data_IF_736651701191
#
_entry.id   IF_736651701191
#
_cell.length_a   1.000
_cell.length_b   1.000
_cell.length_c   1.000
_cell.angle_alpha   90.00
_cell.angle_beta   90.00
_cell.angle_gamma   90.00
#
_symmetry.space_group_name_H-M   'P 1'
#
loop_
_entity.id
_entity.type
_entity.pdbx_description
1 polymer ?
#
# COMPACT_ATOMS: atom_id res chain seq x y z
N UNK A 1 -8.54 14.79 -14.79
CA UNK A 1 -7.37 15.10 -14.49
C UNK A 1 -6.33 13.89 -14.19
N UNK A 2 -5.54 14.18 -14.03
CA UNK A 2 -4.34 13.03 -14.13
C UNK A 2 -3.36 12.99 -13.26
N UNK A 3 -2.94 12.18 -11.91
CA UNK A 3 -2.03 12.29 -11.56
C UNK A 3 -1.04 11.23 -11.42
N UNK A 4 0.13 12.45 -11.89
CA UNK A 4 1.56 11.26 -11.93
C UNK A 4 2.13 11.46 -10.88
N UNK A 5 2.92 10.39 -10.03
CA UNK A 5 3.63 10.19 -8.79
C UNK A 5 5.21 10.70 -9.82
N UNK A 6 5.85 11.37 -8.69
CA UNK A 6 7.23 12.90 -8.95
C UNK A 6 6.64 13.74 -10.16
N UNK A 7 5.41 14.21 -10.16
CA UNK A 7 4.93 15.70 -10.70
C UNK A 7 4.15 16.37 -9.38
N UNK A 8 4.31 17.99 -9.92
CA UNK A 8 3.62 18.84 -9.18
C UNK A 8 2.28 18.43 -8.68
N UNK A 9 1.97 18.66 -7.42
CA UNK A 9 0.60 18.26 -6.59
C UNK A 9 -0.21 19.43 -5.73
N UNK A 10 -0.02 20.92 -6.89
CA UNK A 10 -0.29 21.67 -6.13
C UNK A 10 -2.29 22.22 -6.31
N UNK A 11 -2.54 21.58 -6.91
CA UNK A 11 -4.58 21.92 -7.19
C UNK A 11 -5.14 20.58 -6.14
N UNK A 12 -4.46 19.66 -5.81
CA UNK A 12 -5.28 18.38 -4.74
C UNK A 12 -4.72 18.61 -3.17
N UNK A 13 -2.87 19.11 -3.30
CA UNK A 13 -2.60 19.03 -2.03
C UNK A 13 -3.43 19.07 -0.86
N UNK A 14 -3.06 18.04 0.37
CA UNK A 14 -3.81 18.45 1.28
C UNK A 14 -5.31 18.34 1.29
N UNK A 15 -6.06 17.15 0.34
CA UNK A 15 -7.41 17.73 -0.12
C UNK A 15 -8.23 16.33 0.22
N UNK A 16 -7.41 15.26 0.54
CA UNK A 16 -8.15 13.84 0.46
C UNK A 16 -7.84 13.53 2.38
N UNK A 17 -9.48 13.30 3.34
CA UNK A 17 -9.46 12.57 4.39
C UNK A 17 -8.63 10.90 4.04
N UNK A 18 -9.21 10.40 2.53
CA UNK A 18 -8.95 9.15 2.40
C UNK A 18 -8.32 8.85 1.24
N UNK A 19 -6.96 8.18 0.98
CA UNK A 19 -6.23 7.53 -0.35
C UNK A 19 -6.10 6.02 0.40
N UNK A 20 -6.98 5.34 -1.49
CA UNK A 20 -6.47 4.22 -1.74
C UNK A 20 -6.17 3.96 -2.44
N UNK A 21 -4.69 2.51 -2.12
CA UNK A 21 -4.17 1.65 -3.50
C UNK A 21 -4.04 0.68 -3.33
N UNK A 22 -3.67 -0.14 -4.94
CA UNK A 22 -3.60 -1.63 -4.62
C UNK A 22 -2.10 -1.56 -5.09
N UNK A 23 -1.74 -2.54 -4.97
CA UNK A 23 0.04 -3.56 -5.80
C UNK A 23 0.59 -2.36 -6.14
N UNK A 24 0.98 -1.11 -5.51
CA UNK A 24 1.46 0.20 -5.97
C UNK A 24 2.98 0.47 -5.78
N UNK A 25 3.63 -1.28 -5.17
CA UNK A 25 4.89 -1.02 -4.37
C UNK A 25 5.66 -1.53 -5.25
N UNK A 26 5.40 -2.73 -6.34
CA UNK A 26 5.93 -3.58 -7.30
C UNK A 26 7.23 -2.59 -7.84
N UNK A 27 6.66 -1.29 -8.15
CA UNK A 27 8.47 -0.58 -8.97
C UNK A 27 8.63 0.18 -8.19
N UNK A 28 10.38 -0.58 -7.60
CA UNK A 28 11.56 0.56 -6.74
C UNK A 28 11.60 1.81 -7.20
N UNK A 29 11.65 1.93 -8.18
CA UNK A 29 12.47 3.32 -8.79
C UNK A 29 11.24 4.45 -7.99
N UNK A 30 10.25 4.16 -8.25
CA UNK A 30 9.11 5.23 -7.85
C UNK A 30 8.41 4.98 -6.08
N UNK A 31 8.89 4.39 -5.62
CA UNK A 31 9.03 4.51 -3.55
C UNK A 31 8.46 5.79 -3.10
N UNK A 32 9.99 6.31 -3.84
CA UNK A 32 9.95 7.63 -3.07
C UNK A 32 9.10 8.60 -3.30
N UNK A 33 8.37 8.56 -4.96
CA UNK A 33 7.33 9.56 -5.43
C UNK A 33 5.91 9.18 -4.88
N UNK A 34 5.85 8.04 -4.73
CA UNK A 34 4.61 7.41 -4.32
C UNK A 34 4.56 7.97 -2.83
N UNK A 35 5.62 7.46 -2.12
CA UNK A 35 5.53 7.84 -0.44
C UNK A 35 5.56 10.28 -0.19
N UNK A 36 6.12 10.52 -0.83
CA UNK A 36 5.93 12.16 -1.27
C UNK A 36 4.16 12.67 -1.74
N UNK A 37 3.86 11.67 -2.53
CA UNK A 37 2.59 12.04 -3.07
C UNK A 37 1.53 11.92 -1.90
N UNK A 38 1.48 10.79 -1.23
CA UNK A 38 0.61 9.94 -0.29
C UNK A 38 1.02 10.95 0.67
N UNK A 39 2.00 11.85 1.21
CA UNK A 39 2.40 12.76 1.83
C UNK A 39 1.53 14.08 1.99
N UNK A 40 1.48 14.42 0.43
CA UNK A 40 1.16 15.74 -0.24
C UNK A 40 -0.78 15.58 -0.47
N UNK A 41 -1.28 14.19 -0.53
CA UNK A 41 -2.40 14.71 -0.66
C UNK A 41 -3.22 14.12 0.42
N UNK A 42 -2.97 13.45 1.44
CA UNK A 42 -3.45 13.48 3.31
C UNK A 42 -3.57 14.69 3.76
N UNK A 43 -4.70 15.02 3.96
CA UNK A 43 -5.23 16.32 4.62
C UNK A 43 -4.29 16.35 6.02
N UNK A 44 -3.75 17.38 6.74
CA UNK A 44 -3.44 18.10 7.38
C UNK A 44 -4.56 18.28 8.40
N UNK A 45 -5.64 18.54 8.74
CA UNK A 45 -6.45 19.02 9.12
C UNK A 45 -7.95 17.76 9.38
N UNK A 46 -7.56 17.10 10.63
CA UNK A 46 -8.29 16.39 10.85
C UNK A 46 -7.41 15.23 10.85
N UNK A 47 -8.17 13.66 10.95
CA UNK A 47 -7.85 12.43 10.74
C UNK A 47 -7.51 12.60 9.21
N UNK A 48 -6.72 12.02 8.71
CA UNK A 48 -6.59 11.40 7.20
C UNK A 48 -5.58 10.12 6.77
N UNK A 49 -5.85 9.17 5.88
CA UNK A 49 -5.14 8.07 6.02
C UNK A 49 -4.57 7.77 4.63
N UNK A 50 -4.17 6.56 4.01
CA UNK A 50 -3.35 6.02 3.05
C UNK A 50 -3.92 4.68 3.22
N UNK A 51 -5.10 3.81 2.31
CA UNK A 51 -4.91 2.58 2.80
C UNK A 51 -4.54 1.65 1.50
N UNK A 52 -3.51 0.68 1.60
CA UNK A 52 -3.23 0.19 0.87
C UNK A 52 -3.19 -1.14 1.09
N UNK A 53 -3.30 -1.89 -0.47
CA UNK A 53 -3.12 -3.84 -0.22
C UNK A 53 -2.01 -3.85 -1.63
N UNK A 54 -1.09 -4.39 -0.68
CA UNK A 54 -0.20 -4.99 -1.47
C UNK A 54 0.55 -6.22 -1.07
N UNK A 55 1.28 -7.35 -2.05
CA UNK A 55 1.67 -8.50 -1.30
C UNK A 55 3.10 -8.07 -1.50
N UNK A 56 3.96 -8.42 -0.71
CA UNK A 56 5.75 -8.29 -0.48
C UNK A 56 6.38 -8.07 -1.35
N UNK A 57 6.60 -8.70 -2.57
CA UNK A 57 6.99 -9.18 -3.51
C UNK A 57 8.48 -8.60 -3.46
N UNK A 58 8.67 -10.10 -2.90
CA UNK A 58 10.32 -10.17 -2.10
C UNK A 58 10.35 -9.27 -0.82
N UNK A 59 11.85 -8.05 -1.22
CA UNK A 59 11.69 -7.06 -0.47
C UNK A 59 11.46 -5.54 -0.76
N UNK A 60 10.38 -5.51 -1.32
CA UNK A 60 9.94 -4.36 -2.35
C UNK A 60 8.94 -3.62 -1.49
N UNK A 61 7.97 -4.22 -0.36
CA UNK A 61 7.36 -3.74 0.48
C UNK A 61 8.14 -2.99 1.54
N UNK A 62 8.83 -3.56 2.37
CA UNK A 62 9.73 -3.58 3.60
C UNK A 62 10.68 -2.25 2.82
N UNK A 63 11.17 -2.18 1.98
CA UNK A 63 11.63 -0.83 1.19
C UNK A 63 10.74 0.24 0.88
N UNK A 64 9.42 -0.02 0.69
CA UNK A 64 8.65 1.14 0.85
C UNK A 64 8.46 1.38 1.58
N UNK A 65 8.07 0.57 2.86
CA UNK A 65 7.56 1.10 4.21
C UNK A 65 8.55 1.87 5.11
N UNK A 66 10.35 1.49 4.75
CA UNK A 66 11.19 2.37 5.23
C UNK A 66 11.14 3.84 4.78
N UNK A 67 11.21 3.81 3.32
CA UNK A 67 10.95 5.01 2.56
C UNK A 67 9.65 5.71 3.21
N UNK A 68 8.61 5.28 3.53
CA UNK A 68 7.53 6.06 4.10
C UNK A 68 7.52 6.86 6.05
N UNK A 69 8.75 5.69 6.37
CA UNK A 69 8.82 6.40 7.51
C UNK A 69 10.10 7.45 7.07
N UNK A 70 11.11 7.26 6.32
CA UNK A 70 11.86 8.36 5.85
C UNK A 70 11.47 9.67 5.49
N UNK A 71 10.00 9.80 5.06
CA UNK A 71 9.25 10.73 4.58
C UNK A 71 8.39 11.22 5.87
N UNK A 72 8.74 10.54 7.35
CA UNK A 72 7.85 10.84 8.77
C UNK A 72 6.69 10.83 8.52
N UNK A 73 6.45 9.61 7.76
CA UNK A 73 4.62 9.35 7.70
C UNK A 73 4.89 7.77 9.02
N UNK A 74 3.92 7.56 9.21
CA UNK A 74 3.81 6.32 10.38
C UNK A 74 2.85 5.10 9.08
N UNK A 75 3.17 4.09 9.15
CA UNK A 75 2.52 3.43 9.00
C UNK A 75 1.52 2.08 10.17
N UNK A 76 0.75 1.17 9.55
CA UNK A 76 0.95 0.11 10.25
C UNK A 76 0.42 -1.20 9.36
N UNK A 77 0.97 -2.52 9.65
CA UNK A 77 0.64 -3.61 8.80
C UNK A 77 -0.19 -4.40 9.38
N UNK A 78 -1.53 -5.13 8.81
CA UNK A 78 -2.20 -6.20 9.09
C UNK A 78 -2.01 -7.31 7.94
N UNK A 79 -2.13 -8.24 8.55
CA UNK A 79 -1.98 -9.24 7.82
C UNK A 79 -3.29 -10.17 7.25
N UNK A 80 -4.00 -10.60 8.37
CA UNK A 80 -5.44 -10.81 8.47
C UNK A 80 -6.58 -9.99 8.64
N UNK A 81 -6.17 -8.94 7.63
CA UNK A 81 -7.50 -8.01 7.63
C UNK A 81 -8.92 -8.36 7.40
N UNK A 82 -9.32 -9.40 6.83
CA UNK A 82 -10.34 -9.88 6.21
C UNK A 82 -10.89 -11.05 6.65
N UNK A 83 -11.41 -11.69 7.20
CA UNK A 83 -11.76 -12.83 7.35
C UNK A 83 -12.11 -14.39 6.26
N UNK A 84 -12.78 -13.37 5.30
CA UNK A 84 -12.84 -14.76 4.12
C UNK A 84 -11.44 -14.17 3.00
N UNK A 85 -10.96 -13.17 2.96
CA UNK A 85 -9.47 -13.26 2.35
C UNK A 85 -8.77 -14.13 3.04
N UNK A 86 -8.57 -14.05 4.16
CA UNK A 86 -7.66 -14.84 5.04
C UNK A 86 -8.13 -16.18 4.96
N UNK A 87 -9.33 -16.74 5.05
CA UNK A 87 -9.73 -17.79 4.70
C UNK A 87 -9.45 -18.89 3.19
N UNK A 88 -9.80 -17.96 1.80
CA UNK A 88 -9.14 -18.02 1.25
C UNK A 88 -7.65 -18.47 0.85
N UNK A 89 -6.65 -17.18 1.38
CA UNK A 89 -5.90 -17.39 1.48
C UNK A 89 -4.91 -19.13 2.23
N UNK A 90 -5.43 -19.50 3.41
CA UNK A 90 -5.16 -20.53 4.16
C UNK A 90 -5.87 -21.52 3.15
N UNK A 91 -6.72 -21.60 2.48
CA UNK A 91 -7.28 -22.58 0.95
C UNK A 91 -5.67 -22.93 0.67
N UNK A 92 -5.48 -21.58 -0.31
CA UNK A 92 -4.67 -21.94 -1.13
C UNK A 92 -3.12 -22.26 -0.67
N UNK A 93 -2.83 -21.83 0.27
CA UNK A 93 -1.38 -22.79 1.16
C UNK A 93 -1.83 -23.77 1.45
N UNK A 94 -3.16 -24.51 1.98
CA UNK A 94 -3.11 -26.20 2.07
C UNK A 94 -3.57 -26.94 0.80
N UNK A 95 -3.16 -26.22 0.17
CA UNK A 95 -3.09 -27.46 -1.16
C UNK A 95 -4.97 -27.46 -1.84
N UNK A 96 -5.38 -26.40 -1.97
CA UNK A 96 -6.90 -26.11 -2.91
C UNK A 96 -5.99 -25.76 -4.04
N UNK A 97 -5.98 -26.61 -5.01
CA UNK A 97 -5.60 -26.29 -6.52
C UNK A 97 -6.91 -25.70 -7.41
N UNK A 98 -7.58 -24.72 -6.71
CA UNK A 98 -8.32 -23.98 -7.50
C UNK A 98 -7.77 -22.93 -8.06
N UNK A 99 -6.03 -22.30 -7.45
CA UNK A 99 -5.02 -21.24 -8.29
C UNK A 99 -4.11 -21.92 -7.73
N UNK A 100 -3.54 -22.59 -8.79
CA UNK A 100 -2.27 -23.62 -9.17
C UNK A 100 -1.21 -22.80 -9.10
N UNK A 101 -1.27 -21.31 -9.40
CA UNK A 101 -0.20 -20.43 -9.17
C UNK A 101 0.13 -19.73 -8.26
N UNK A 102 -0.73 -19.95 -7.23
CA UNK A 102 -0.86 -19.18 -6.12
C UNK A 102 0.12 -19.18 -5.18
N UNK A 103 1.28 -17.94 -5.19
CA UNK A 103 2.40 -17.61 -4.65
C UNK A 103 2.21 -16.68 -3.31
N UNK A 104 2.58 -16.65 -1.98
CA UNK A 104 2.44 -15.53 -1.16
C UNK A 104 3.00 -14.30 -1.36
N UNK A 105 3.98 -14.08 -1.75
CA UNK A 105 4.82 -13.32 -1.93
C UNK A 105 4.57 -12.52 -3.01
N UNK A 106 3.74 -12.98 -3.95
CA UNK A 106 3.43 -12.55 -5.20
C UNK A 106 1.44 -12.08 -4.89
N UNK A 107 0.98 -13.05 -4.46
CA UNK A 107 -0.60 -12.90 -4.64
C UNK A 107 -1.30 -12.67 -3.10
N UNK A 108 -0.66 -12.71 -2.41
CA UNK A 108 -1.13 -12.19 -0.80
C UNK A 108 -0.99 -10.96 -0.50
N UNK A 109 -2.08 -10.18 -0.88
CA UNK A 109 -1.78 -8.75 -0.08
C UNK A 109 -2.37 -8.55 1.36
N UNK A 110 -0.96 -7.68 1.19
CA UNK A 110 -0.94 -7.39 3.14
C UNK A 110 -2.09 -6.13 3.07
N UNK A 111 -2.65 -5.65 3.70
CA UNK A 111 -3.09 -4.18 4.35
C UNK A 111 -2.15 -3.72 5.13
N UNK A 112 -2.10 -2.16 4.68
CA UNK A 112 -1.18 -1.75 5.12
C UNK A 112 -1.98 -0.40 5.51
N UNK A 113 -1.89 1.09 6.60
CA UNK A 113 -2.09 2.07 6.55
C UNK A 113 -0.88 2.83 6.70
N UNK A 114 -1.64 4.57 6.10
CA UNK A 114 -0.34 5.14 6.09
C UNK A 114 -0.71 6.54 6.88
N UNK A 115 -0.11 7.36 8.07
CA UNK A 115 -0.88 8.42 8.52
C UNK A 115 0.33 9.22 7.94
N UNK A 116 0.19 11.23 8.10
CA UNK A 116 0.61 12.13 8.87
C UNK A 116 1.41 12.17 9.69
#
# INVERSE_FOLDING_TARGET
MTLHWDEEISSISNSFDVVVASDCTFFKDFHRSLACTVKLLLRKAGPSEAIFFSPKRGDSLDKFLKIVEEYGLHFSVTENYDTEVWRLHQGFMNGDNSWPAYEPDHCYPLLFRITL
#
